data_IF_566945833178
#
_entry.id   IF_566945833178
#
_cell.length_a   1.000
_cell.length_b   1.000
_cell.length_c   1.000
_cell.angle_alpha   90.00
_cell.angle_beta   90.00
_cell.angle_gamma   90.00
#
_symmetry.space_group_name_H-M   'P 1'
#
loop_
_entity.id
_entity.type
_entity.pdbx_description
1 polymer ?
#
# COMPACT_ATOMS: atom_id res chain seq x y z
N UNK A 1 -10.35 22.92 -1.51
CA UNK A 1 -9.77 22.56 -0.66
C UNK A 1 -9.59 20.92 -1.04
N UNK A 2 -8.19 20.70 -1.54
CA UNK A 2 -7.88 19.62 -2.06
C UNK A 2 -7.85 19.35 -0.13
N UNK A 3 -8.46 18.02 0.02
CA UNK A 3 -8.38 16.65 1.12
C UNK A 3 -7.04 16.19 0.84
N UNK A 4 -5.75 16.06 1.69
CA UNK A 4 -4.43 14.97 1.03
C UNK A 4 -5.26 14.17 2.02
N UNK A 5 -5.63 13.16 1.84
CA UNK A 5 -6.10 12.19 2.32
C UNK A 5 -4.78 11.10 2.66
N UNK A 6 -3.64 11.09 3.47
CA UNK A 6 -2.70 10.31 3.66
C UNK A 6 -3.37 8.48 3.20
N UNK A 7 -3.13 7.91 2.30
CA UNK A 7 -3.27 6.63 2.25
C UNK A 7 -3.02 5.93 3.34
N UNK A 8 -2.46 6.47 4.16
CA UNK A 8 -1.91 4.89 5.69
C UNK A 8 -2.15 5.71 6.71
N UNK A 9 -2.57 5.38 7.80
CA UNK A 9 -2.61 5.15 9.04
C UNK A 9 -2.10 4.32 10.20
N UNK A 10 -1.20 5.11 11.29
CA UNK A 10 -0.74 4.37 12.28
C UNK A 10 -1.85 3.74 12.88
N UNK A 11 -2.22 2.54 13.12
CA UNK A 11 -3.55 1.50 14.06
C UNK A 11 -3.08 1.51 15.31
N UNK A 12 -1.33 1.44 15.52
CA UNK A 12 -1.12 1.46 17.15
C UNK A 12 -2.40 1.18 18.01
N UNK A 13 -2.53 2.66 17.67
CA UNK A 13 -3.54 3.13 19.73
C UNK A 13 -5.06 2.25 19.14
N UNK A 14 -5.08 1.72 17.95
CA UNK A 14 -6.88 1.26 18.02
C UNK A 14 -6.60 0.07 18.09
N UNK A 15 -5.42 -0.69 17.32
CA UNK A 15 -4.92 -2.10 17.27
C UNK A 15 -4.91 -2.59 19.00
N UNK A 16 -5.38 -4.52 18.41
CA UNK A 16 -5.85 -5.36 19.87
C UNK A 16 -4.11 -5.43 20.00
N UNK A 17 -3.53 -5.79 19.28
CA UNK A 17 -2.34 -5.68 19.17
C UNK A 17 -1.25 -4.42 19.85
N UNK A 18 -1.19 -3.94 20.50
CA UNK A 18 -0.39 -2.61 20.75
C UNK A 18 0.80 -2.88 20.62
N UNK A 19 1.78 -4.29 20.79
CA UNK A 19 3.28 -4.67 20.59
C UNK A 19 3.88 -3.96 19.34
N UNK A 20 2.52 -4.19 18.24
CA UNK A 20 3.03 -4.03 16.91
C UNK A 20 2.38 -2.73 16.38
N UNK A 21 3.70 -1.89 15.46
CA UNK A 21 3.78 -0.66 14.96
C UNK A 21 3.60 -0.66 13.62
N UNK A 22 2.01 -1.39 13.59
CA UNK A 22 1.10 -1.59 12.77
C UNK A 22 0.28 -0.58 11.86
N UNK A 23 1.01 -0.12 9.99
CA UNK A 23 0.43 0.64 9.32
C UNK A 23 -0.34 0.12 8.51
N UNK A 24 -1.39 0.75 8.52
CA UNK A 24 -2.86 0.52 7.46
C UNK A 24 -2.79 1.28 6.39
N UNK A 25 -2.86 0.34 5.13
CA UNK A 25 -2.73 0.94 4.30
C UNK A 25 -3.91 1.19 3.08
N UNK A 26 -5.03 1.94 3.07
CA UNK A 26 -5.81 1.98 1.47
C UNK A 26 -5.45 0.58 0.55
N UNK A 27 -6.37 -0.02 0.17
CA UNK A 27 -6.77 -1.12 -0.81
C UNK A 27 -6.03 -0.51 -2.40
N UNK A 28 -6.36 0.72 -2.32
CA UNK A 28 -5.61 1.25 -3.98
C UNK A 28 -4.33 1.99 -3.34
N UNK A 29 -3.45 2.03 -2.39
CA UNK A 29 -2.56 2.23 -2.16
C UNK A 29 -1.35 1.66 -3.54
N UNK A 30 -0.51 2.02 -4.29
CA UNK A 30 0.17 1.48 -5.20
C UNK A 30 1.84 1.95 -4.72
N UNK A 31 2.29 0.93 -5.02
CA UNK A 31 3.93 0.65 -4.57
C UNK A 31 4.79 0.89 -6.10
N UNK A 32 5.87 1.52 -6.51
CA UNK A 32 6.68 1.05 -7.59
C UNK A 32 7.70 0.24 -6.60
N UNK A 33 8.09 -0.90 -7.16
CA UNK A 33 9.14 -1.69 -6.61
C UNK A 33 10.59 -0.88 -7.18
N UNK A 34 11.32 -0.43 -6.43
CA UNK A 34 12.58 0.21 -6.66
C UNK A 34 13.62 -0.99 -6.49
N UNK A 35 14.48 -1.73 -5.66
CA UNK A 35 14.84 -2.28 -5.67
C UNK A 35 14.67 -3.98 -5.08
N UNK A 36 15.48 -5.29 -5.62
CA UNK A 36 15.09 -6.09 -5.19
C UNK A 36 16.53 -6.71 -4.71
N UNK A 37 17.13 -7.36 -3.71
CA UNK A 37 18.20 -7.19 -2.92
C UNK A 37 18.02 -8.80 -2.50
N UNK A 38 18.69 -9.87 -2.54
CA UNK A 38 19.55 -11.34 -2.06
C UNK A 38 20.04 -10.69 -0.81
N UNK A 39 19.62 -10.87 0.37
CA UNK A 39 20.95 -11.38 1.39
C UNK A 39 20.24 -12.82 2.05
N UNK A 40 21.91 -13.12 2.63
CA UNK A 40 22.44 -14.25 2.98
C UNK A 40 22.57 -14.55 4.13
N UNK A 41 22.16 -14.68 4.96
CA UNK A 41 22.40 -14.68 6.41
C UNK A 41 22.31 -16.09 7.24
N UNK A 42 23.15 -16.69 7.88
CA UNK A 42 23.32 -18.37 8.16
C UNK A 42 22.67 -19.19 7.41
N UNK A 43 22.74 -19.17 6.23
CA UNK A 43 22.09 -19.97 5.10
C UNK A 43 20.62 -19.72 5.42
N UNK A 44 20.08 -18.54 5.81
CA UNK A 44 18.68 -17.68 5.51
C UNK A 44 18.68 -17.42 4.25
N UNK A 45 17.95 -17.30 3.03
CA UNK A 45 17.85 -16.57 2.28
C UNK A 45 16.61 -15.62 2.12
N UNK A 46 17.05 -14.07 2.29
CA UNK A 46 15.76 -13.26 2.50
C UNK A 46 16.16 -12.22 1.19
N UNK A 47 14.70 -12.01 0.44
CA UNK A 47 14.84 -11.23 -0.42
C UNK A 47 14.17 -10.02 0.53
N UNK A 48 14.74 -8.97 0.07
CA UNK A 48 14.86 -7.42 0.63
C UNK A 48 14.41 -6.71 -0.46
N UNK A 49 13.18 -6.17 -0.29
CA UNK A 49 12.58 -5.53 -1.37
C UNK A 49 12.42 -3.74 -0.89
N UNK A 50 12.92 -2.91 -2.15
CA UNK A 50 12.36 -1.57 -1.26
C UNK A 50 11.63 -1.32 -2.16
N UNK A 51 10.13 -0.51 -1.83
CA UNK A 51 9.18 -0.12 -1.93
C UNK A 51 9.16 1.72 -2.37
N UNK A 52 8.63 2.25 -3.13
CA UNK A 52 8.18 3.58 -3.00
C UNK A 52 6.78 3.73 -3.25
N UNK A 53 6.30 4.54 -2.22
CA UNK A 53 4.73 5.04 -2.12
C UNK A 53 4.57 5.94 -3.60
N UNK A 54 3.71 5.87 -4.43
CA UNK A 54 3.37 6.44 -5.21
C UNK A 54 2.14 7.11 -5.56
N UNK A 55 2.10 8.31 -5.25
CA UNK A 55 1.29 8.83 -5.65
C UNK A 55 0.53 9.17 -6.89
N UNK A 56 -0.88 9.57 -7.08
CA UNK A 56 -1.64 9.96 -8.28
C UNK A 56 -1.48 10.70 -8.98
N UNK A 57 -0.62 12.18 -8.00
CA UNK A 57 -1.03 13.30 -8.58
C UNK A 57 0.61 13.40 -9.53
N UNK A 58 1.39 12.39 -9.47
CA UNK A 58 3.05 12.24 -9.83
C UNK A 58 3.06 11.19 -11.42
N UNK A 59 1.92 10.66 -11.28
CA UNK A 59 2.18 9.87 -12.58
C UNK A 59 0.81 9.50 -13.41
N UNK A 60 0.93 10.13 -14.70
CA UNK A 60 -0.23 9.88 -15.46
C UNK A 60 0.06 8.40 -16.01
N UNK A 61 0.92 7.70 -16.15
CA UNK A 61 0.52 6.46 -16.69
C UNK A 61 -0.36 5.46 -15.40
N UNK A 62 -0.23 6.00 -13.98
CA UNK A 62 -1.14 5.19 -13.24
C UNK A 62 -2.44 5.32 -13.55
N UNK A 63 -2.82 6.20 -14.14
CA UNK A 63 -4.51 6.43 -14.19
C UNK A 63 -5.18 5.31 -14.45
N UNK A 64 -4.79 4.56 -16.00
CA UNK A 64 -5.28 3.29 -16.46
C UNK A 64 -5.32 2.68 -15.47
N UNK A 65 -3.87 2.20 -14.31
CA UNK A 65 -4.43 1.32 -13.19
C UNK A 65 -5.26 1.41 -12.13
N UNK A 66 -5.48 2.94 -11.79
CA UNK A 66 -5.99 3.58 -10.80
C UNK A 66 -7.72 2.30 -11.59
N UNK A 67 -7.93 3.34 -12.79
CA UNK A 67 -9.49 3.10 -13.50
C UNK A 67 -9.80 1.50 -13.05
N UNK A 68 -8.52 0.63 -13.85
CA UNK A 68 -9.13 -1.02 -13.60
C UNK A 68 -8.75 -1.26 -11.98
N UNK A 69 -8.24 -0.72 -10.98
CA UNK A 69 -8.27 -1.18 -9.67
C UNK A 69 -10.12 -0.51 -9.50
N UNK A 70 -10.22 0.50 -9.70
CA UNK A 70 -11.97 1.18 -9.26
C UNK A 70 -12.59 0.38 -10.10
N UNK A 71 -12.90 0.13 -10.70
CA UNK A 71 -13.75 -0.98 -11.46
C UNK A 71 -13.78 -2.66 -10.94
N UNK A 72 -12.39 -3.07 -10.81
CA UNK A 72 -12.66 -4.47 -9.72
C UNK A 72 -13.24 -4.02 -8.41
N UNK A 73 -12.71 -3.22 -7.78
CA UNK A 73 -13.06 -3.53 -6.47
C UNK A 73 -14.39 -2.43 -6.27
N UNK A 74 -15.08 -1.39 -6.68
CA UNK A 74 -16.19 -0.90 -7.01
C UNK A 74 -17.61 -1.90 -6.98
N UNK A 75 -17.26 -2.95 -6.09
CA UNK A 75 -18.47 -4.05 -5.73
C UNK A 75 -19.78 -3.41 -5.35
N UNK A 76 -20.93 -3.20 -5.52
CA UNK A 76 -22.21 -2.83 -5.42
C UNK A 76 -22.12 -3.35 -3.88
N UNK A 77 -22.31 -1.97 -2.83
CA UNK A 77 -22.66 -2.83 -1.59
C UNK A 77 -24.14 -3.22 -1.62
N UNK A 78 -24.06 -4.48 -1.83
CA UNK A 78 -25.21 -5.24 -0.86
C UNK A 78 -25.48 -5.43 0.38
N UNK A 79 -25.89 -4.20 0.42
CA UNK A 79 -26.58 -3.48 2.03
C UNK A 79 -27.38 -5.04 2.20
N UNK A 80 -26.88 -5.85 3.41
CA UNK A 80 -27.70 -6.46 4.39
C UNK A 80 -27.91 -6.14 4.91
#
# INVERSE_FOLDING_TARGET
TTITTMPFYNVKDLSYFQAEDEILFSIDTIFKIISVEEHCNNNVRVWLIELKLIDKIDNDELDGLYKYFKDQFSGETTSY
#
